data_IF_866944555497
#
_entry.id   IF_866944555497
#
_cell.length_a   1.000
_cell.length_b   1.000
_cell.length_c   1.000
_cell.angle_alpha   90.00
_cell.angle_beta   90.00
_cell.angle_gamma   90.00
#
_symmetry.space_group_name_H-M   'P 1'
#
loop_
_entity.id
_entity.type
_entity.pdbx_description
1 polymer ?
#
# COMPACT_ATOMS: atom_id res chain seq x y z
N UNK A 1 -1.70 15.74 -23.28
CA UNK A 1 -2.01 14.59 -22.99
C UNK A 1 -2.22 15.08 -21.43
N UNK A 2 -3.48 14.90 -20.47
CA UNK A 2 -3.01 15.89 -19.33
C UNK A 2 -2.23 14.18 -18.30
N UNK A 3 -1.05 14.25 -17.87
CA UNK A 3 -0.61 13.56 -16.74
C UNK A 3 -1.69 13.22 -15.75
N UNK A 4 -2.51 12.89 -15.62
CA UNK A 4 -3.15 12.38 -13.80
C UNK A 4 -2.25 12.10 -12.77
N UNK A 5 -2.43 12.71 -12.09
CA UNK A 5 -0.89 12.77 -11.07
C UNK A 5 -1.68 11.21 -10.33
N UNK A 6 -0.33 10.10 -10.17
CA UNK A 6 -0.48 8.85 -9.63
C UNK A 6 -1.70 9.07 -8.31
N UNK A 7 -2.76 8.02 -8.54
CA UNK A 7 -3.22 7.74 -7.44
C UNK A 7 -2.60 8.01 -5.52
N UNK A 8 -3.11 9.12 -5.03
CA UNK A 8 -2.82 8.53 -3.75
C UNK A 8 -3.20 7.86 -2.75
N UNK A 9 -2.53 6.97 -1.82
CA UNK A 9 -3.02 5.49 -0.76
C UNK A 9 -4.04 6.33 0.27
N UNK A 10 -4.96 5.60 0.24
CA UNK A 10 -5.95 5.99 1.17
C UNK A 10 -5.44 4.99 2.83
N UNK A 11 -6.11 5.44 3.30
CA UNK A 11 -6.01 5.07 4.89
C UNK A 11 -7.10 4.86 5.30
N UNK A 12 -8.12 3.64 5.53
CA UNK A 12 -8.79 3.08 6.47
C UNK A 12 -8.31 2.27 7.78
N UNK A 13 -9.08 2.39 8.25
CA UNK A 13 -9.02 1.69 9.84
C UNK A 13 -10.01 0.22 9.71
N UNK A 14 -9.84 -0.74 10.10
CA UNK A 14 -10.05 -2.20 9.56
C UNK A 14 -10.42 -2.85 11.00
N UNK A 15 -11.24 -3.61 11.43
CA UNK A 15 -11.44 -4.56 12.42
C UNK A 15 -11.42 -5.27 12.29
N UNK A 16 -10.19 -6.40 12.93
CA UNK A 16 -10.29 -7.92 12.35
C UNK A 16 -10.29 -8.31 13.89
N UNK A 17 -11.28 -8.73 14.31
CA UNK A 17 -12.21 -9.37 16.11
C UNK A 17 -11.32 -7.73 16.88
N UNK A 18 -10.84 -8.50 18.11
CA UNK A 18 -10.41 -7.38 18.63
C UNK A 18 -9.25 -6.60 19.01
N UNK A 19 -8.60 -6.75 17.83
CA UNK A 19 -7.94 -6.55 17.08
C UNK A 19 -7.87 -5.07 16.30
N UNK A 20 -6.83 -3.72 16.75
CA UNK A 20 -7.14 -2.78 15.92
C UNK A 20 -6.32 -2.62 14.51
N UNK A 21 -6.70 -2.64 13.81
CA UNK A 21 -6.00 -2.53 12.25
C UNK A 21 -5.92 -1.11 11.62
N UNK A 22 -5.21 -1.46 10.90
CA UNK A 22 -5.37 -0.22 9.78
C UNK A 22 -4.85 -1.10 8.38
N UNK A 23 -5.74 -0.16 7.27
CA UNK A 23 -5.15 -0.70 5.99
C UNK A 23 -4.42 0.28 5.07
N UNK A 24 -3.67 0.15 4.37
CA UNK A 24 -3.64 1.62 3.12
C UNK A 24 -3.47 0.72 2.02
N UNK A 25 -4.53 0.85 1.06
CA UNK A 25 -4.65 0.65 0.16
C UNK A 25 -4.56 1.73 -1.39
N UNK A 26 -4.09 1.31 -2.39
CA UNK A 26 -3.77 2.13 -3.63
C UNK A 26 -4.32 1.34 -4.77
N UNK A 27 -4.79 2.09 -5.60
CA UNK A 27 -5.15 1.64 -6.99
C UNK A 27 -4.71 2.34 -8.31
N UNK A 28 -3.44 1.48 -8.91
CA UNK A 28 -2.76 2.50 -9.59
C UNK A 28 -3.60 2.62 -11.12
N UNK A 29 -4.37 2.30 -11.49
CA UNK A 29 -5.93 2.49 -12.48
C UNK A 29 -6.71 1.19 -12.36
N UNK A 30 -7.80 1.84 -12.74
CA UNK A 30 -9.03 1.49 -12.99
C UNK A 30 -9.06 -0.65 -13.10
N UNK A 31 -8.17 -1.01 -13.78
CA UNK A 31 -7.93 -2.09 -14.67
C UNK A 31 -7.29 -2.95 -13.41
N UNK A 32 -6.03 -2.37 -12.73
CA UNK A 32 -5.48 -3.30 -11.75
C UNK A 32 -5.81 -3.59 -10.63
N UNK A 33 -5.52 -4.72 -9.90
CA UNK A 33 -6.06 -5.13 -8.72
C UNK A 33 -5.78 -4.05 -7.51
N UNK A 34 -6.23 -3.89 -6.08
CA UNK A 34 -5.83 -2.75 -5.27
C UNK A 34 -4.64 -3.28 -4.60
N UNK A 35 -4.01 -2.55 -4.45
CA UNK A 35 -2.59 -2.96 -3.50
C UNK A 35 -2.71 -2.05 -2.25
N UNK A 36 -3.09 -3.20 -0.96
CA UNK A 36 -3.24 -3.40 -0.09
C UNK A 36 -2.44 -3.70 1.43
N UNK A 37 -2.21 -2.60 2.05
CA UNK A 37 -1.01 -3.23 2.73
C UNK A 37 -1.55 -2.72 4.61
N UNK A 38 -1.48 -4.03 5.38
CA UNK A 38 -2.28 -4.23 6.40
C UNK A 38 -0.96 -3.49 7.94
N UNK A 39 -1.70 -3.05 8.67
CA UNK A 39 -1.26 -2.51 10.00
C UNK A 39 -1.82 -2.91 11.07
N UNK A 40 -1.14 -3.91 11.66
CA UNK A 40 -1.56 -4.32 12.90
C UNK A 40 -0.95 -3.49 14.26
N UNK A 41 -1.78 -3.18 15.46
CA UNK A 41 -1.45 -2.49 16.70
C UNK A 41 -1.50 -4.02 18.01
N UNK A 42 -0.13 -4.09 18.11
CA UNK A 42 -0.14 -5.31 19.36
C UNK A 42 0.42 -4.59 20.27
N UNK A 43 0.26 -3.94 21.03
CA UNK A 43 0.09 -3.39 22.36
C UNK A 43 1.03 -1.64 22.17
N UNK A 44 2.59 -1.68 22.32
CA UNK A 44 3.16 -0.97 22.37
C UNK A 44 4.29 -1.26 20.84
N UNK A 45 3.53 -2.07 19.60
CA UNK A 45 4.41 -2.40 18.57
C UNK A 45 3.18 -2.71 17.21
N UNK A 46 3.98 -2.20 16.18
CA UNK A 46 2.97 -1.70 15.11
C UNK A 46 3.84 -2.67 13.73
N UNK A 47 3.04 -3.82 13.58
CA UNK A 47 3.44 -4.69 12.71
C UNK A 47 2.82 -3.98 11.30
N UNK A 48 3.71 -4.41 9.85
CA UNK A 48 3.19 -4.03 8.59
C UNK A 48 3.26 -5.64 7.93
N UNK A 49 2.36 -5.58 6.91
CA UNK A 49 2.22 -6.55 6.28
C UNK A 49 3.77 -6.40 4.95
N UNK A 50 4.30 -7.63 4.87
CA UNK A 50 5.62 -7.43 4.12
C UNK A 50 5.03 -7.74 2.54
N UNK A 51 3.83 -8.43 2.54
CA UNK A 51 3.43 -8.24 1.24
C UNK A 51 1.47 -7.38 1.10
N UNK A 52 1.31 -7.35 -0.11
CA UNK A 52 0.06 -6.94 -0.41
C UNK A 52 -0.99 -7.48 -0.11
N UNK A 53 -0.93 -9.02 0.62
CA UNK A 53 -1.83 -9.87 0.57
C UNK A 53 -2.24 -9.81 2.30
N UNK A 54 -1.34 -9.19 3.02
CA UNK A 54 -1.77 -9.20 4.52
C UNK A 54 -1.09 -10.79 4.95
N UNK A 55 -0.36 -11.59 4.32
CA UNK A 55 0.16 -13.07 4.81
C UNK A 55 1.39 -12.74 5.51
N UNK A 56 2.01 -11.97 5.86
CA UNK A 56 3.56 -11.97 6.05
C UNK A 56 3.79 -10.60 7.10
N UNK A 57 4.06 -11.17 8.45
CA UNK A 57 3.55 -9.61 9.39
C UNK A 57 5.61 -9.48 9.83
N UNK A 58 5.64 -8.26 9.88
CA UNK A 58 6.94 -7.90 10.29
C UNK A 58 7.18 -6.32 11.16
N UNK A 59 7.75 -6.64 11.83
CA UNK A 59 7.59 -5.39 12.68
C UNK A 59 8.17 -4.18 12.60
N UNK A 60 7.82 -3.19 12.71
CA UNK A 60 8.20 -1.90 11.53
C UNK A 60 8.68 -0.92 12.76
N UNK A 61 7.88 -0.33 13.45
CA UNK A 61 8.20 0.19 14.69
C UNK A 61 7.04 0.60 15.59
N UNK A 62 7.94 1.79 16.93
CA UNK A 62 6.57 1.69 17.93
C UNK A 62 5.75 2.88 17.83
N UNK A 63 5.83 3.11 16.58
CA UNK A 63 4.74 4.47 16.29
C UNK A 63 3.98 3.82 15.17
N UNK A 64 2.50 4.46 15.45
CA UNK A 64 1.79 4.05 14.24
C UNK A 64 1.87 5.18 13.26
N UNK A 65 2.00 5.96 13.33
CA UNK A 65 2.31 7.32 12.32
C UNK A 65 3.61 6.80 11.64
N UNK A 66 4.76 6.48 11.78
CA UNK A 66 5.65 6.16 11.34
C UNK A 66 5.45 4.80 10.63
N UNK A 67 4.50 3.87 11.11
CA UNK A 67 4.63 2.79 9.94
C UNK A 67 3.29 2.81 9.27
N UNK A 68 2.40 4.42 9.43
CA UNK A 68 1.53 4.58 8.35
C UNK A 68 2.33 5.44 7.28
N UNK A 69 3.46 6.04 7.01
CA UNK A 69 4.22 6.82 6.56
C UNK A 69 4.86 5.70 5.51
N UNK A 70 5.69 4.46 6.18
CA UNK A 70 6.56 3.73 5.50
C UNK A 70 4.84 2.87 4.74
N UNK A 71 4.17 2.43 5.08
CA UNK A 71 3.11 1.92 4.25
C UNK A 71 2.84 2.87 3.20
N UNK A 72 2.33 3.71 3.35
CA UNK A 72 2.15 4.97 1.84
C UNK A 72 3.27 5.51 1.17
N UNK A 73 4.38 5.41 1.73
CA UNK A 73 5.18 5.29 1.01
C UNK A 73 5.59 3.93 0.42
N UNK A 74 5.57 2.64 0.18
CA UNK A 74 5.19 1.26 -0.33
C UNK A 74 4.50 1.34 -1.74
N UNK A 75 2.90 2.35 -0.96
CA UNK A 75 2.05 1.77 -2.06
C UNK A 75 2.05 2.78 -2.98
N UNK A 76 2.93 4.17 -2.67
CA UNK A 76 3.37 5.14 -3.65
C UNK A 76 4.60 4.30 -4.99
N UNK A 77 5.44 3.51 -4.29
CA UNK A 77 6.39 3.20 -4.58
C UNK A 77 5.53 1.80 -5.96
N UNK A 78 4.74 0.85 -5.32
CA UNK A 78 4.16 0.56 -6.51
C UNK A 78 3.09 0.89 -7.48
N UNK A 79 2.49 1.75 -6.98
CA UNK A 79 2.18 2.41 -7.99
C UNK A 79 2.84 3.24 -9.15
N UNK A 80 4.70 3.88 -9.09
CA UNK A 80 5.02 4.20 -9.83
C UNK A 80 5.35 3.07 -10.66
N UNK A 81 5.71 2.10 -10.34
CA UNK A 81 6.55 0.61 -10.76
C UNK A 81 5.26 -0.01 -11.75
N UNK A 82 4.02 0.12 -11.41
CA UNK A 82 2.88 -0.44 -12.61
C UNK A 82 2.70 0.88 -13.41
N UNK A 83 2.94 1.94 -13.28
CA UNK A 83 2.91 2.80 -14.02
C UNK A 83 3.92 2.75 -15.38
N UNK A 84 5.82 2.55 -14.58
CA UNK A 84 6.58 2.86 -15.54
C UNK A 84 6.32 1.20 -16.49
N UNK A 85 5.62 0.14 -16.10
CA UNK A 85 5.64 -0.69 -16.72
C UNK A 85 4.58 -1.28 -17.70
N UNK A 86 3.59 -0.24 -17.30
CA UNK A 86 2.46 0.03 -18.66
C UNK A 86 3.23 0.80 -19.53
N UNK A 87 3.92 1.87 -19.54
CA UNK A 87 4.30 2.82 -20.42
C UNK A 87 5.59 1.82 -21.33
N UNK A 88 6.17 0.80 -20.64
CA UNK A 88 7.15 0.13 -21.29
C UNK A 88 6.46 -0.81 -22.70
N UNK A 89 5.11 -1.27 -21.81
CA UNK A 89 4.18 -2.49 -22.57
C UNK A 89 3.85 -1.68 -24.05
N UNK A 90 3.78 -0.23 -23.46
CA UNK A 90 3.22 0.71 -24.68
C UNK A 90 4.21 1.06 -26.05
N UNK A 91 5.42 1.07 -25.48
CA UNK A 91 6.66 1.18 -26.50
C UNK A 91 6.89 0.04 -27.16
N UNK A 92 6.72 -0.88 -26.77
CA UNK A 92 7.22 -2.24 -27.63
C UNK A 92 6.20 -2.78 -28.38
N UNK A 93 4.86 -2.53 -28.53
CA UNK A 93 3.89 -3.00 -29.25
C UNK A 93 3.47 -1.98 -30.27
N UNK A 94 3.98 -1.38 -30.30
CA UNK A 94 3.46 0.09 -31.06
C UNK A 94 4.83 0.54 -32.22
#
# INVERSE_FOLDING_TARGET
MSILAPPEPKLDYVVHGDMRTARVSVRPTRHHEVFELYLVDAGMRFYVAEDHKGTNWVFRHRLFSRCVENAKRRARAHVKDELRAMKHKKTLNG
#
